data_IF_867701577888
#
_entry.id   IF_867701577888
#
_cell.length_a   1.000
_cell.length_b   1.000
_cell.length_c   1.000
_cell.angle_alpha   90.00
_cell.angle_beta   90.00
_cell.angle_gamma   90.00
#
_symmetry.space_group_name_H-M   'P 1'
#
loop_
_entity.id
_entity.type
_entity.pdbx_description
1 polymer ?
#
# COMPACT_ATOMS: atom_id res chain seq x y z
N UNK A 1 -25.14 38.03 -6.34
CA UNK A 1 -24.65 37.04 -7.25
C UNK A 1 -23.46 36.55 -7.01
N UNK A 2 -23.88 34.91 -6.74
CA UNK A 2 -22.65 33.95 -6.70
C UNK A 2 -22.53 32.93 -7.90
N UNK A 3 -21.24 33.36 -8.10
CA UNK A 3 -20.78 32.70 -9.74
C UNK A 3 -19.90 31.03 -8.99
N UNK A 4 -20.96 29.81 -9.33
CA UNK A 4 -20.64 28.46 -9.12
C UNK A 4 -19.46 28.05 -9.90
N UNK A 5 -18.09 27.79 -9.63
CA UNK A 5 -17.19 26.92 -10.16
C UNK A 5 -17.75 25.72 -10.70
N UNK A 6 -18.13 25.85 -11.85
CA UNK A 6 -18.57 24.31 -12.21
C UNK A 6 -16.96 23.92 -12.58
N UNK A 7 -16.68 23.22 -11.35
CA UNK A 7 -15.69 22.28 -11.71
C UNK A 7 -15.42 21.36 -12.67
N UNK A 8 -15.11 21.32 -14.03
CA UNK A 8 -14.81 20.19 -14.84
C UNK A 8 -13.87 19.19 -14.70
N UNK A 9 -14.62 18.21 -13.97
CA UNK A 9 -14.24 16.95 -13.75
C UNK A 9 -13.40 16.40 -15.12
N UNK A 10 -12.06 16.70 -15.51
CA UNK A 10 -11.57 16.18 -16.65
C UNK A 10 -11.96 14.79 -16.67
N UNK A 11 -12.53 14.43 -17.93
CA UNK A 11 -12.93 12.79 -17.93
C UNK A 11 -11.85 12.09 -18.82
N UNK A 12 -10.69 12.50 -18.01
CA UNK A 12 -8.86 11.38 -18.28
C UNK A 12 -9.74 10.57 -17.45
N UNK A 13 -10.10 9.83 -18.81
CA UNK A 13 -9.83 8.22 -18.69
C UNK A 13 -8.33 8.34 -18.83
N UNK A 14 -8.18 7.25 -16.87
CA UNK A 14 -7.55 7.27 -16.36
C UNK A 14 -6.76 6.07 -17.60
N UNK A 15 -5.51 6.12 -18.11
CA UNK A 15 -5.12 5.16 -19.34
C UNK A 15 -4.21 4.91 -18.25
N UNK A 16 -3.87 3.58 -18.17
CA UNK A 16 -2.66 2.70 -16.95
C UNK A 16 -1.70 2.44 -18.30
N UNK A 17 -0.69 2.86 -18.15
CA UNK A 17 0.40 3.12 -19.26
C UNK A 17 1.15 1.90 -18.37
N UNK A 18 1.42 0.50 -19.08
CA UNK A 18 2.28 -0.18 -18.45
C UNK A 18 3.28 -0.67 -19.62
N UNK A 19 4.64 -0.79 -19.07
CA UNK A 19 5.87 -0.92 -19.93
C UNK A 19 6.48 -2.87 -20.15
N UNK A 20 6.21 -3.20 -20.71
CA UNK A 20 7.02 -4.78 -20.71
C UNK A 20 8.65 -5.23 -21.15
N UNK A 21 8.93 -6.11 -20.75
CA UNK A 21 10.07 -6.41 -21.26
C UNK A 21 9.84 -7.92 -21.99
N UNK A 22 10.82 -8.68 -22.64
CA UNK A 22 11.07 -9.92 -23.23
C UNK A 22 11.40 -10.62 -22.39
N UNK A 23 10.72 -11.81 -21.76
CA UNK A 23 11.13 -12.44 -20.69
C UNK A 23 12.18 -13.77 -21.32
N UNK A 24 11.85 -14.24 -22.49
CA UNK A 24 12.30 -15.57 -23.34
C UNK A 24 13.89 -15.76 -22.64
N UNK A 25 14.21 -16.94 -22.91
CA UNK A 25 16.18 -16.75 -22.92
C UNK A 25 16.89 -16.08 -24.20
N UNK A 26 15.97 -16.73 -25.47
CA UNK A 26 16.16 -16.25 -26.56
C UNK A 26 15.28 -15.23 -26.94
N UNK A 27 15.25 -13.99 -26.60
CA UNK A 27 14.12 -12.83 -27.27
C UNK A 27 14.12 -12.36 -28.38
N UNK A 28 15.18 -13.24 -29.60
CA UNK A 28 14.77 -13.19 -31.11
C UNK A 28 14.77 -14.34 -31.77
N UNK A 29 13.93 -15.13 -30.62
CA UNK A 29 13.61 -16.99 -31.16
C UNK A 29 12.25 -16.18 -31.91
N UNK A 30 12.01 -16.65 -33.12
CA UNK A 30 10.47 -16.76 -33.72
C UNK A 30 9.79 -18.28 -33.78
N UNK A 31 10.40 -19.21 -32.81
CA UNK A 31 10.04 -20.17 -32.67
C UNK A 31 9.11 -20.30 -31.60
N UNK A 32 9.50 -19.91 -30.34
CA UNK A 32 8.60 -20.05 -29.27
C UNK A 32 7.92 -18.08 -28.89
N UNK A 33 6.73 -18.64 -28.71
CA UNK A 33 5.74 -17.19 -27.79
C UNK A 33 6.79 -16.41 -27.61
N UNK A 34 6.24 -14.99 -27.94
CA UNK A 34 6.88 -13.96 -26.73
C UNK A 34 6.29 -14.04 -25.34
N UNK A 35 6.98 -14.02 -24.11
CA UNK A 35 6.53 -14.03 -22.93
C UNK A 35 7.09 -12.69 -22.52
N UNK A 36 6.32 -11.80 -21.88
CA UNK A 36 5.91 -10.45 -21.32
C UNK A 36 6.30 -10.43 -20.26
N UNK A 37 7.14 -10.12 -19.21
CA UNK A 37 7.42 -8.96 -18.04
C UNK A 37 6.97 -7.98 -17.92
N UNK A 38 6.49 -7.77 -16.56
CA UNK A 38 6.11 -6.42 -16.09
C UNK A 38 7.42 -5.40 -15.35
N UNK A 39 7.97 -4.21 -15.79
CA UNK A 39 8.53 -3.89 -14.60
C UNK A 39 7.80 -3.84 -13.59
N UNK A 40 8.43 -3.19 -12.61
CA UNK A 40 8.00 -2.99 -11.38
C UNK A 40 7.14 -1.44 -11.30
N UNK A 41 6.41 -1.42 -10.18
CA UNK A 41 5.66 -0.07 -10.65
C UNK A 41 6.55 1.27 -10.23
N UNK A 42 7.59 1.43 -9.99
CA UNK A 42 8.43 2.36 -9.77
C UNK A 42 9.32 2.67 -10.71
N UNK A 43 9.53 1.56 -11.38
CA UNK A 43 11.06 1.54 -13.08
C UNK A 43 9.81 1.45 -13.86
N UNK A 44 8.61 1.74 -13.87
CA UNK A 44 7.48 1.69 -14.45
C UNK A 44 7.25 3.20 -14.49
N UNK A 45 7.43 4.04 -13.45
CA UNK A 45 7.35 5.39 -13.47
C UNK A 45 7.89 6.13 -14.03
N UNK A 46 9.50 5.57 -13.55
CA UNK A 46 10.87 5.82 -14.02
C UNK A 46 10.69 6.21 -15.71
N UNK A 47 10.50 5.22 -16.57
CA UNK A 47 10.18 5.16 -17.79
C UNK A 47 9.59 5.68 -18.27
N UNK A 48 7.97 6.00 -18.05
CA UNK A 48 7.12 7.08 -18.80
C UNK A 48 7.27 8.17 -18.42
N UNK A 49 7.89 8.63 -17.32
CA UNK A 49 8.32 9.84 -17.27
C UNK A 49 9.87 10.14 -17.99
N UNK A 50 10.88 9.33 -18.07
CA UNK A 50 11.70 9.41 -19.78
C UNK A 50 11.45 9.62 -20.65
N UNK A 51 9.96 8.91 -21.08
CA UNK A 51 9.17 8.93 -22.67
C UNK A 51 8.38 9.79 -22.78
N UNK A 52 7.83 10.57 -21.63
CA UNK A 52 6.67 11.77 -21.95
C UNK A 52 7.78 12.98 -21.70
N UNK A 53 8.99 13.39 -21.37
CA UNK A 53 9.91 14.00 -21.19
C UNK A 53 11.08 13.63 -22.66
N UNK A 54 10.72 13.31 -23.47
CA UNK A 54 11.19 12.53 -24.90
C UNK A 54 13.27 12.39 -24.69
N UNK A 55 13.10 11.93 -23.58
CA UNK A 55 14.59 11.22 -23.75
C UNK A 55 14.47 10.40 -24.09
N UNK A 56 15.76 10.02 -25.16
CA UNK A 56 16.44 9.55 -25.78
C UNK A 56 16.56 7.60 -25.08
N UNK A 57 16.52 8.14 -23.46
CA UNK A 57 16.87 6.46 -23.10
C UNK A 57 16.60 6.94 -21.57
N UNK A 58 16.20 5.87 -20.91
CA UNK A 58 15.73 6.16 -18.99
C UNK A 58 16.94 5.38 -18.57
N UNK A 59 17.46 5.17 -17.45
CA UNK A 59 18.17 4.83 -17.13
C UNK A 59 18.20 3.90 -15.64
N UNK A 60 18.17 2.74 -15.60
CA UNK A 60 17.72 1.71 -14.32
C UNK A 60 18.59 0.98 -13.86
N UNK A 61 18.76 0.38 -12.47
CA UNK A 61 19.61 0.66 -11.70
C UNK A 61 21.29 -0.59 -12.27
N UNK A 62 20.24 -1.78 -13.06
CA UNK A 62 21.59 -3.06 -13.87
C UNK A 62 21.49 -3.01 -15.24
N UNK A 63 20.46 -1.50 -15.81
CA UNK A 63 20.28 -1.71 -17.07
C UNK A 63 19.53 -0.23 -17.68
N UNK A 64 19.65 0.20 -19.08
CA UNK A 64 18.90 1.15 -19.38
C UNK A 64 18.28 0.70 -20.75
N UNK A 65 17.15 1.79 -20.66
CA UNK A 65 16.09 1.12 -22.01
C UNK A 65 16.70 2.68 -23.18
N UNK A 66 16.96 2.38 -24.18
CA UNK A 66 16.99 3.16 -25.12
C UNK A 66 15.29 3.00 -26.20
N UNK A 67 14.71 3.95 -26.47
CA UNK A 67 13.56 4.14 -26.41
C UNK A 67 13.50 4.38 -28.19
N UNK A 68 14.29 4.26 -28.88
CA UNK A 68 14.67 4.42 -30.47
C UNK A 68 14.71 3.30 -30.91
N UNK A 69 15.32 2.14 -30.11
CA UNK A 69 15.17 0.82 -30.99
C UNK A 69 14.44 0.08 -29.81
N UNK A 70 13.73 0.38 -29.10
CA UNK A 70 12.67 0.15 -28.47
C UNK A 70 13.39 -1.51 -27.33
N UNK A 71 14.58 -1.54 -26.96
CA UNK A 71 15.22 -1.79 -26.20
C UNK A 71 15.85 -1.86 -24.59
N UNK A 72 16.19 -2.46 -24.12
CA UNK A 72 16.77 -2.72 -22.72
C UNK A 72 18.30 -2.99 -22.90
N UNK A 73 18.94 -2.71 -22.22
CA UNK A 73 20.74 -3.35 -22.38
C UNK A 73 21.09 -3.23 -21.04
N UNK A 74 21.79 -4.01 -20.76
CA UNK A 74 22.51 -4.78 -19.42
C UNK A 74 23.69 -3.25 -19.46
N UNK A 75 23.94 -2.68 -18.45
CA UNK A 75 25.16 -1.84 -17.94
C UNK A 75 26.71 -2.98 -18.01
N UNK A 76 26.47 -4.19 -17.45
CA UNK A 76 27.60 -4.92 -17.20
C UNK A 76 28.01 -5.51 -19.01
N UNK A 77 27.27 -6.25 -19.66
CA UNK A 77 26.54 -6.93 -20.68
C UNK A 77 26.02 -6.38 -21.86
N UNK A 78 26.66 -5.74 -22.79
CA UNK A 78 25.90 -5.07 -23.84
C UNK A 78 25.56 -6.17 -24.67
N UNK A 79 25.86 -7.34 -24.28
CA UNK A 79 25.26 -8.15 -25.71
C UNK A 79 23.51 -9.06 -25.32
N UNK A 80 23.65 -8.41 -23.72
CA UNK A 80 22.27 -9.12 -22.86
C UNK A 80 21.45 -8.00 -23.33
N UNK A 81 21.05 -8.27 -24.35
CA UNK A 81 19.65 -6.68 -24.47
C UNK A 81 18.16 -7.96 -25.44
N UNK A 82 16.98 -7.12 -24.71
CA UNK A 82 15.75 -7.31 -24.56
C UNK A 82 14.66 -6.29 -25.25
N UNK A 83 13.97 -6.69 -25.85
CA UNK A 83 13.26 -6.16 -26.61
C UNK A 83 12.07 -5.47 -25.51
N UNK A 84 11.68 -4.07 -25.74
CA UNK A 84 10.47 -4.01 -25.03
C UNK A 84 9.46 -3.34 -25.46
N UNK A 85 8.44 -3.19 -24.61
CA UNK A 85 7.19 -2.46 -25.27
C UNK A 85 6.43 -1.72 -24.42
N UNK A 86 6.08 -0.54 -24.78
CA UNK A 86 4.70 0.05 -24.27
C UNK A 86 3.24 -0.14 -24.50
N UNK A 87 2.49 -0.66 -23.36
CA UNK A 87 0.85 -1.15 -23.80
C UNK A 87 0.46 -0.03 -22.84
N UNK A 88 -0.74 0.63 -23.84
CA UNK A 88 -1.57 1.23 -22.89
C UNK A 88 -2.85 0.79 -22.70
N UNK A 89 -3.05 0.30 -21.57
CA UNK A 89 -4.69 -0.01 -20.67
C UNK A 89 -5.32 0.68 -20.20
N UNK A 90 -6.69 0.30 -20.74
CA UNK A 90 -7.63 0.83 -20.20
C UNK A 90 -8.19 0.22 -18.52
N UNK A 91 -8.30 1.39 -18.03
CA UNK A 91 -8.58 0.62 -16.66
C UNK A 91 -9.55 0.08 -16.47
N UNK A 92 -10.36 -0.50 -17.51
CA UNK A 92 -11.70 -1.29 -17.14
C UNK A 92 -10.88 -2.94 -17.51
N UNK A 93 -10.02 -2.74 -18.47
CA UNK A 93 -8.95 -4.21 -19.25
C UNK A 93 -8.95 -4.59 -17.86
N UNK A 94 -8.16 -3.74 -16.72
CA UNK A 94 -7.58 -4.40 -16.00
C UNK A 94 -8.70 -5.41 -14.90
N UNK A 95 -8.49 -6.88 -14.96
CA UNK A 95 -9.47 -7.83 -14.51
C UNK A 95 -9.00 -7.43 -12.93
N UNK A 96 -9.80 -6.40 -12.19
CA UNK A 96 -9.54 -6.16 -10.64
C UNK A 96 -9.36 -8.25 -10.09
N UNK A 97 -9.26 -8.42 -9.82
CA UNK A 97 -8.82 -9.82 -8.98
C UNK A 97 -10.20 -10.41 -8.32
N UNK A 98 -10.74 -10.85 -9.07
CA UNK A 98 -12.59 -10.66 -8.51
C UNK A 98 -12.08 -12.24 -7.13
N UNK A 99 -11.42 -12.73 -7.19
CA UNK A 99 -11.10 -13.80 -6.04
C UNK A 99 -11.13 -12.63 -4.76
N UNK A 100 -11.03 -11.37 -4.63
CA UNK A 100 -11.06 -10.36 -3.55
C UNK A 100 -12.38 -10.04 -2.96
N UNK A 101 -13.32 -10.00 -4.60
CA UNK A 101 -14.98 -9.47 -4.67
C UNK A 101 -15.65 -10.94 -4.41
N UNK A 102 -15.28 -11.99 -4.37
CA UNK A 102 -16.27 -12.79 -4.06
C UNK A 102 -16.78 -12.50 -2.29
N UNK A 103 -17.97 -12.51 -2.45
CA UNK A 103 -18.35 -12.59 -0.82
C UNK A 103 -18.18 -14.04 -0.21
N UNK A 104 -17.01 -14.29 0.06
CA UNK A 104 -16.72 -15.21 0.90
C UNK A 104 -17.50 -15.53 2.16
N UNK A 105 -18.60 -16.16 2.06
CA UNK A 105 -19.36 -16.25 2.77
C UNK A 105 -18.67 -16.06 4.56
N UNK A 106 -19.75 -14.65 5.16
CA UNK A 106 -19.52 -14.74 6.53
C UNK A 106 -20.72 -15.05 7.03
N UNK A 107 -20.18 -16.53 7.34
CA UNK A 107 -20.69 -16.89 7.77
C UNK A 107 -21.57 -16.32 9.16
N UNK A 108 -22.85 -16.21 8.85
CA UNK A 108 -23.65 -14.92 9.94
C UNK A 108 -23.95 -15.65 11.42
N UNK A 109 -23.48 -16.72 11.75
CA UNK A 109 -23.09 -17.22 13.11
C UNK A 109 -21.52 -17.39 13.71
N UNK A 110 -20.78 -16.34 12.87
CA UNK A 110 -19.34 -16.91 13.38
C UNK A 110 -19.08 -15.58 13.39
N UNK A 111 -18.99 -14.53 15.23
CA UNK A 111 -18.16 -13.46 14.66
C UNK A 111 -16.36 -13.59 14.48
N UNK A 112 -16.39 -12.39 14.25
CA UNK A 112 -14.68 -12.45 13.52
C UNK A 112 -13.77 -12.38 14.34
N UNK A 113 -14.19 -12.75 15.86
CA UNK A 113 -13.03 -12.98 16.60
C UNK A 113 -12.03 -14.30 16.95
N UNK A 114 -12.75 -15.25 16.16
CA UNK A 114 -12.33 -16.75 16.46
C UNK A 114 -11.38 -16.94 15.48
N UNK A 115 -11.05 -16.82 14.37
CA UNK A 115 -10.23 -17.56 13.28
C UNK A 115 -8.96 -17.19 12.61
N UNK A 116 -9.15 -15.66 12.29
CA UNK A 116 -8.15 -15.17 11.83
C UNK A 116 -7.43 -14.10 13.17
N UNK A 117 -7.30 -14.70 14.65
CA UNK A 117 -7.31 -14.22 15.70
C UNK A 117 -5.87 -13.02 15.98
N UNK A 118 -5.49 -11.88 15.41
CA UNK A 118 -4.97 -10.90 15.74
C UNK A 118 -5.98 -9.97 16.79
N UNK A 119 -5.90 -11.10 18.13
CA UNK A 119 -6.54 -10.24 19.10
C UNK A 119 -5.20 -9.14 19.33
N UNK A 120 -5.87 -8.05 19.51
CA UNK A 120 -4.71 -6.71 19.64
C UNK A 120 -3.97 -7.03 21.25
N UNK A 121 -2.48 -6.89 21.74
CA UNK A 121 -1.56 -7.39 22.55
C UNK A 121 -2.57 -6.42 23.50
N UNK A 122 -3.17 -5.32 23.36
CA UNK A 122 -3.58 -4.29 24.38
C UNK A 122 -4.66 -5.13 24.97
N UNK A 123 -5.55 -5.62 23.89
CA UNK A 123 -6.76 -6.54 24.57
C UNK A 123 -6.32 -7.58 25.21
N UNK A 124 -5.22 -8.45 25.57
CA UNK A 124 -4.56 -9.47 26.07
C UNK A 124 -4.63 -8.74 27.75
N UNK A 125 -3.66 -8.32 27.54
CA UNK A 125 -3.02 -7.29 28.99
C UNK A 125 -4.46 -6.84 29.38
N UNK A 126 -4.95 -6.03 28.76
CA UNK A 126 -6.41 -5.32 29.63
C UNK A 126 -7.43 -6.38 30.10
N UNK A 127 -7.26 -7.62 29.65
CA UNK A 127 -8.37 -8.89 29.77
C UNK A 127 -7.22 -9.65 31.22
N UNK A 128 -5.84 -9.60 31.10
CA UNK A 128 -5.50 -10.11 32.31
C UNK A 128 -5.02 -9.21 33.51
N UNK A 129 -5.43 -7.75 33.30
CA UNK A 129 -5.21 -7.04 34.46
C UNK A 129 -6.88 -6.56 35.05
N UNK A 130 -7.60 -6.92 34.27
CA UNK A 130 -8.81 -7.21 34.47
C UNK A 130 -9.50 -8.54 35.64
N UNK A 131 -9.06 -9.28 35.09
CA UNK A 131 -8.79 -11.12 35.42
C UNK A 131 -10.52 -11.02 34.96
N UNK A 132 -10.55 -10.71 34.01
CA UNK A 132 -11.59 -11.11 33.24
C UNK A 132 -11.43 -12.69 32.42
N UNK A 133 -12.67 -13.31 32.33
CA UNK A 133 -13.06 -14.59 31.83
C UNK A 133 -13.37 -14.63 30.32
N UNK A 134 -13.63 -15.67 29.66
CA UNK A 134 -14.08 -15.28 28.05
C UNK A 134 -15.07 -15.07 27.93
N UNK A 135 -15.98 -15.66 28.61
CA UNK A 135 -17.32 -15.14 28.68
C UNK A 135 -17.83 -13.35 29.33
N UNK A 136 -16.80 -13.16 29.61
CA UNK A 136 -16.45 -11.72 30.23
C UNK A 136 -16.32 -10.56 29.55
N UNK A 137 -16.13 -10.85 28.44
CA UNK A 137 -15.64 -9.89 27.00
C UNK A 137 -16.18 -9.30 26.43
N UNK A 138 -16.47 -7.54 26.47
CA UNK A 138 -17.08 -6.98 25.96
C UNK A 138 -17.97 -7.49 24.90
N UNK A 139 -17.74 -8.25 24.07
CA UNK A 139 -18.38 -8.68 22.95
C UNK A 139 -19.36 -9.96 23.37
N UNK A 140 -19.86 -10.29 24.82
CA UNK A 140 -20.62 -10.58 25.19
C UNK A 140 -21.61 -10.24 26.28
N UNK A 141 -20.67 -9.41 27.02
CA UNK A 141 -21.66 -8.24 27.92
C UNK A 141 -21.24 -6.64 27.55
N UNK A 142 -22.01 -5.78 27.01
CA UNK A 142 -22.30 -4.62 26.25
C UNK A 142 -21.79 -3.70 27.27
N UNK A 143 -22.47 -4.03 28.79
CA UNK A 143 -22.52 -2.88 30.06
C UNK A 143 -21.28 -3.10 30.53
N UNK A 144 -20.50 -3.71 30.34
CA UNK A 144 -19.04 -3.26 30.76
C UNK A 144 -17.93 -2.38 29.89
N UNK A 145 -18.37 -2.28 28.49
CA UNK A 145 -17.59 -1.31 27.96
C UNK A 145 -17.49 0.39 28.02
N UNK A 146 -18.77 0.76 29.31
CA UNK A 146 -18.94 1.91 29.91
C UNK A 146 -17.32 2.01 30.69
N UNK A 147 -17.35 0.43 31.38
CA UNK A 147 -16.35 0.97 32.50
C UNK A 147 -14.95 0.46 32.24
N UNK A 148 -14.86 0.00 31.38
CA UNK A 148 -13.63 -0.26 30.20
C UNK A 148 -12.83 0.97 29.73
N UNK A 149 -13.91 1.68 29.13
CA UNK A 149 -13.98 3.10 28.71
C UNK A 149 -13.24 3.93 29.52
N UNK A 150 -13.73 3.72 31.12
CA UNK A 150 -13.33 4.63 32.12
C UNK A 150 -12.40 4.35 33.05
N UNK A 151 -11.65 3.16 32.79
CA UNK A 151 -10.72 3.12 33.43
C UNK A 151 -9.25 2.83 32.49
N UNK A 152 -9.65 2.86 30.91
CA UNK A 152 -8.32 3.33 30.26
C UNK A 152 -8.37 5.03 30.44
N UNK A 153 -9.45 5.70 30.31
CA UNK A 153 -9.30 7.01 30.48
C UNK A 153 -8.59 7.29 31.58
N UNK A 154 -8.34 6.87 32.88
CA UNK A 154 -7.88 7.37 34.17
C UNK A 154 -6.74 6.74 34.00
N UNK A 155 -6.32 5.61 33.41
CA UNK A 155 -5.15 4.89 33.20
C UNK A 155 -3.62 6.41 32.41
N UNK A 156 -4.58 6.81 30.81
CA UNK A 156 -4.44 7.76 30.41
C UNK A 156 -3.53 9.17 31.09
N UNK A 157 -4.61 9.48 31.81
CA UNK A 157 -4.70 10.32 32.58
C UNK A 157 -3.35 9.83 33.74
N UNK A 158 -2.93 9.36 34.16
CA UNK A 158 -2.04 9.10 35.21
C UNK A 158 -0.42 8.95 34.35
N UNK A 159 -0.82 8.69 32.81
CA UNK A 159 0.88 8.78 32.49
C UNK A 159 1.13 9.91 31.72
N UNK A 160 0.12 10.60 31.91
CA UNK A 160 0.23 12.09 31.25
C UNK A 160 0.72 12.89 32.84
N UNK A 161 0.38 13.19 33.69
CA UNK A 161 0.53 13.38 34.85
C UNK A 161 1.63 13.87 35.34
N UNK A 162 2.97 12.95 35.34
CA UNK A 162 4.58 12.68 36.07
C UNK A 162 5.00 13.07 34.17
N UNK A 163 4.79 13.38 33.83
CA UNK A 163 5.06 13.95 32.10
C UNK A 163 4.83 15.42 31.91
N UNK A 164 3.82 15.57 32.35
CA UNK A 164 3.57 17.40 32.26
C UNK A 164 4.34 18.16 33.57
N UNK A 165 4.53 17.33 34.87
CA UNK A 165 4.89 17.99 35.52
C UNK A 165 6.33 17.77 35.87
N UNK A 166 7.01 16.87 35.08
CA UNK A 166 8.72 16.99 34.75
C UNK A 166 8.76 18.34 33.62
N UNK A 167 8.01 18.14 32.38
CA UNK A 167 8.27 19.62 31.50
C UNK A 167 8.42 20.98 32.26
N UNK A 168 7.47 20.93 32.94
CA UNK A 168 7.08 22.22 33.61
C UNK A 168 8.41 22.73 34.98
N UNK A 169 8.84 22.14 35.35
CA UNK A 169 10.15 21.78 36.05
C UNK A 169 11.43 21.99 35.39
N UNK A 170 11.49 21.24 34.20
CA UNK A 170 12.27 22.31 33.42
C UNK A 170 12.36 23.62 33.29
N UNK A 171 11.32 24.14 32.80
CA UNK A 171 10.94 24.90 32.44
C UNK A 171 11.56 26.45 33.26
N UNK A 172 11.36 26.08 34.62
CA UNK A 172 11.69 26.79 35.49
C UNK A 172 12.86 26.87 35.80
N UNK A 173 14.17 25.69 35.23
CA UNK A 173 15.43 25.94 35.71
C UNK A 173 15.63 26.42 34.43
N UNK A 174 15.61 26.97 32.96
CA UNK A 174 16.36 27.09 32.14
C UNK A 174 16.09 28.91 32.11
N UNK A 175 15.31 29.64 33.22
CA UNK A 175 14.99 31.52 33.22
C UNK A 175 16.19 31.76 34.29
N UNK A 176 16.91 31.35 34.72
CA UNK A 176 18.26 31.64 35.25
C UNK A 176 19.11 31.81 35.30
#
# INVERSE_FOLDING_TARGET
>A
MAEAASSTISKNSLKCVEWMWQANPNPWSKSEPAEWNHYSDVENLIIERAYSNEKEKAILDDYYIDFKENRQISHTDHYKQRPVKRVERKREDKHLREERFFDLPVSTGRSFGGEYGWVSPFIIEVRRDLKLEPDELPSKKPEMISMLVDKAACLFLSLITPIALATMTRFCAVVD
#
